data_IF_990699282818
#
_entry.id   IF_990699282818
#
_cell.length_a   1.000
_cell.length_b   1.000
_cell.length_c   1.000
_cell.angle_alpha   90.00
_cell.angle_beta   90.00
_cell.angle_gamma   90.00
#
_symmetry.space_group_name_H-M   'P 1'
#
loop_
_entity.id
_entity.type
_entity.pdbx_description
1 polymer ?
#
# COMPACT_ATOMS: atom_id res chain seq x y z
N UNK A 1 21.34 34.06 -52.93
CA UNK A 1 20.16 33.09 -52.98
C UNK A 1 21.05 31.62 -53.17
N UNK A 2 20.71 30.96 -52.48
CA UNK A 2 19.92 30.28 -51.43
C UNK A 2 20.72 30.08 -49.98
N UNK A 3 19.98 30.17 -49.03
CA UNK A 3 20.33 29.26 -47.53
C UNK A 3 19.44 28.18 -47.72
N UNK A 4 20.38 26.77 -47.60
CA UNK A 4 19.29 25.65 -46.87
C UNK A 4 19.20 25.54 -45.65
N UNK A 5 17.55 25.56 -45.23
CA UNK A 5 16.93 25.53 -44.48
C UNK A 5 17.35 24.45 -43.79
N UNK A 6 17.80 24.04 -43.24
CA UNK A 6 18.27 22.22 -42.24
C UNK A 6 17.04 22.37 -40.94
N UNK A 7 15.60 22.38 -41.23
CA UNK A 7 14.52 22.79 -40.62
C UNK A 7 14.64 21.18 -39.52
N UNK A 8 15.14 21.48 -38.44
CA UNK A 8 15.31 20.24 -37.33
C UNK A 8 13.77 19.85 -36.75
N UNK A 9 13.29 18.88 -37.52
CA UNK A 9 11.54 18.65 -36.87
C UNK A 9 12.05 18.24 -35.48
N UNK A 10 10.77 19.17 -34.59
CA UNK A 10 10.94 18.81 -32.96
C UNK A 10 10.67 17.29 -33.31
N UNK A 11 11.20 16.28 -31.93
CA UNK A 11 11.66 15.26 -31.51
C UNK A 11 9.80 15.20 -31.32
N UNK A 12 8.81 14.10 -31.63
CA UNK A 12 8.00 14.35 -31.13
C UNK A 12 8.12 13.11 -30.28
N UNK A 13 8.17 13.65 -28.93
CA UNK A 13 7.83 12.03 -27.92
C UNK A 13 6.55 12.13 -27.69
N UNK A 14 6.01 10.54 -27.75
CA UNK A 14 4.88 10.60 -27.67
C UNK A 14 3.96 10.85 -26.73
N UNK A 15 2.95 11.81 -26.36
CA UNK A 15 2.44 11.89 -24.84
C UNK A 15 1.96 10.92 -24.18
N UNK A 16 2.09 9.75 -24.76
CA UNK A 16 1.24 8.08 -23.78
C UNK A 16 2.44 7.51 -23.59
N UNK A 17 3.54 7.76 -23.79
CA UNK A 17 4.97 7.22 -23.13
C UNK A 17 4.39 6.71 -21.49
N UNK A 18 4.18 5.05 -21.16
CA UNK A 18 4.07 4.41 -19.89
C UNK A 18 5.99 5.15 -19.70
N UNK A 19 6.25 5.86 -18.67
CA UNK A 19 7.67 6.23 -18.18
C UNK A 19 8.67 5.12 -18.22
N UNK A 20 9.22 4.68 -19.84
CA UNK A 20 9.82 2.97 -19.52
C UNK A 20 10.79 3.05 -18.42
N UNK A 21 11.58 3.69 -17.71
CA UNK A 21 12.57 3.74 -17.49
C UNK A 21 12.11 3.83 -15.26
N UNK A 22 11.24 4.15 -15.38
CA UNK A 22 10.99 4.20 -13.48
C UNK A 22 10.68 2.54 -13.09
N UNK A 23 11.25 2.19 -11.97
CA UNK A 23 11.25 1.05 -11.25
C UNK A 23 9.82 1.34 -10.56
N UNK A 24 8.76 0.07 -10.30
CA UNK A 24 7.62 0.85 -9.79
C UNK A 24 7.80 1.09 -8.11
N UNK A 25 6.66 1.70 -7.54
CA UNK A 25 7.06 2.37 -6.50
C UNK A 25 7.10 0.71 -5.64
N UNK A 26 7.99 0.98 -4.51
CA UNK A 26 8.50 -0.57 -3.51
C UNK A 26 9.02 0.53 -2.34
N UNK A 27 9.15 -0.07 -1.37
CA UNK A 27 9.96 0.40 -0.03
C UNK A 27 10.30 -1.18 0.37
N UNK A 28 11.24 -1.29 0.45
CA UNK A 28 12.19 -2.60 0.35
C UNK A 28 12.73 -2.53 2.14
N UNK A 29 12.94 -1.96 2.59
CA UNK A 29 13.46 -1.35 3.81
C UNK A 29 12.06 -1.76 4.60
N UNK A 30 10.86 -1.26 4.12
CA UNK A 30 9.74 -1.46 5.57
C UNK A 30 9.29 -2.79 5.24
N UNK A 31 9.30 -3.16 3.68
CA UNK A 31 8.75 -4.93 3.65
C UNK A 31 10.01 -5.48 4.99
N UNK A 32 11.46 -5.23 4.64
CA UNK A 32 11.90 -6.06 5.11
C UNK A 32 11.68 -6.00 6.90
N UNK A 33 11.75 -4.38 7.56
CA UNK A 33 10.63 -4.65 8.85
C UNK A 33 9.39 -4.81 9.10
N UNK A 34 8.54 -5.04 8.35
CA UNK A 34 7.03 -5.75 8.82
C UNK A 34 7.56 -7.25 9.13
N UNK A 35 8.25 -8.13 8.20
CA UNK A 35 8.54 -9.31 8.09
C UNK A 35 9.56 -9.87 9.40
N UNK A 36 10.61 -8.67 9.28
CA UNK A 36 11.66 -9.16 10.45
C UNK A 36 10.66 -8.60 12.17
N UNK A 37 9.77 -8.07 11.89
CA UNK A 37 9.36 -7.84 13.29
C UNK A 37 7.79 -8.69 13.16
N UNK A 38 7.49 -9.08 12.56
CA UNK A 38 6.64 -10.85 12.52
C UNK A 38 7.09 -11.55 13.20
N UNK A 39 8.36 -12.06 12.89
CA UNK A 39 9.29 -13.02 12.96
C UNK A 39 10.03 -12.64 14.33
N UNK A 40 10.71 -11.74 15.31
CA UNK A 40 10.67 -10.75 16.45
C UNK A 40 9.89 -11.36 17.20
N UNK A 41 8.44 -10.58 16.99
CA UNK A 41 7.62 -10.73 17.82
C UNK A 41 6.26 -11.15 17.71
N UNK A 42 5.36 -12.56 17.26
CA UNK A 42 4.45 -13.22 17.24
C UNK A 42 3.15 -12.36 17.45
N UNK A 43 3.19 -11.27 18.76
CA UNK A 43 2.06 -10.74 18.71
C UNK A 43 2.35 -9.61 17.66
N UNK A 44 3.25 -9.13 16.92
CA UNK A 44 2.94 -7.80 16.28
C UNK A 44 2.17 -8.37 15.02
N UNK A 45 1.87 -10.02 14.52
CA UNK A 45 1.27 -10.05 13.47
C UNK A 45 -0.23 -9.74 13.59
N UNK A 46 -0.98 -9.78 14.42
CA UNK A 46 -2.00 -8.95 15.16
C UNK A 46 -2.48 -7.55 14.42
N UNK A 47 -1.38 -7.35 14.47
CA UNK A 47 -1.12 -5.46 14.24
C UNK A 47 -1.29 -5.19 12.75
N UNK A 48 -0.65 -5.92 11.91
CA UNK A 48 -0.36 -5.64 10.70
C UNK A 48 -1.33 -6.38 9.67
N UNK A 49 -2.12 -7.48 10.16
CA UNK A 49 -3.28 -8.67 9.50
C UNK A 49 -3.88 -7.70 8.97
N UNK A 50 -4.19 -6.98 9.58
CA UNK A 50 -5.65 -5.76 8.88
C UNK A 50 -5.21 -4.91 7.94
N UNK A 51 -4.05 -4.82 8.29
CA UNK A 51 -3.16 -3.77 7.01
C UNK A 51 -3.00 -4.51 5.77
N UNK A 52 -2.40 -5.25 5.98
CA UNK A 52 -1.64 -6.26 4.94
C UNK A 52 -2.02 -7.38 4.15
N UNK A 53 -2.16 -7.08 3.50
CA UNK A 53 -2.63 -8.51 2.04
C UNK A 53 -0.95 -9.08 1.77
N UNK A 54 -0.82 -10.80 0.83
CA UNK A 54 0.22 -10.82 0.77
C UNK A 54 1.04 -9.49 -0.83
N UNK A 55 -0.03 -9.87 -1.58
CA UNK A 55 0.07 -9.04 -2.65
C UNK A 55 0.50 -7.72 -2.76
N UNK A 56 0.81 -7.00 -1.11
CA UNK A 56 1.10 -5.80 -0.84
C UNK A 56 2.73 -5.61 -1.00
N UNK A 57 3.57 -6.78 -0.91
CA UNK A 57 4.78 -6.82 -0.88
C UNK A 57 5.10 -6.66 -2.62
N UNK A 58 6.29 -6.37 -2.68
CA UNK A 58 6.67 -5.68 -3.64
C UNK A 58 7.84 -7.54 -4.42
N UNK A 59 8.48 -7.57 -3.67
CA UNK A 59 9.17 -9.12 -3.53
C UNK A 59 8.31 -10.37 -3.49
N UNK A 60 8.38 -10.68 -4.41
CA UNK A 60 7.81 -12.26 -4.41
C UNK A 60 8.27 -13.38 -3.14
N UNK A 61 9.38 -13.29 -2.60
CA UNK A 61 9.96 -13.98 -1.31
C UNK A 61 8.79 -13.49 -0.39
N UNK A 62 9.05 -12.14 -0.08
CA UNK A 62 8.26 -11.07 0.49
C UNK A 62 6.20 -11.68 1.18
N UNK A 63 6.22 -11.72 -0.05
CA UNK A 63 4.97 -12.11 -0.15
C UNK A 63 4.65 -13.68 0.01
N UNK A 64 5.30 -14.78 0.00
CA UNK A 64 5.20 -16.09 0.47
C UNK A 64 5.40 -16.10 1.97
N UNK A 65 6.50 -15.57 2.46
CA UNK A 65 6.71 -15.23 4.02
C UNK A 65 5.35 -14.37 4.69
N UNK A 66 5.17 -13.71 4.37
CA UNK A 66 3.66 -12.95 4.87
C UNK A 66 3.07 -14.12 4.65
N UNK A 67 2.33 -14.74 3.70
CA UNK A 67 1.35 -15.05 3.16
C UNK A 67 1.80 -16.52 4.39
N UNK A 68 2.25 -16.87 4.36
CA UNK A 68 3.04 -18.16 5.31
C UNK A 68 2.64 -17.68 6.92
N UNK A 69 3.43 -16.75 7.42
CA UNK A 69 2.75 -15.83 8.69
C UNK A 69 1.15 -15.64 9.22
N UNK A 70 0.65 -15.49 8.00
CA UNK A 70 -0.91 -15.41 7.60
C UNK A 70 -1.51 -16.48 8.12
N UNK A 71 -1.29 -17.69 7.38
CA UNK A 71 -1.51 -19.26 7.82
C UNK A 71 -1.42 -19.38 8.79
N UNK A 72 -0.49 -19.28 9.60
CA UNK A 72 -0.08 -19.63 11.06
C UNK A 72 -0.98 -19.20 11.60
N UNK A 73 -0.97 -17.32 11.71
CA UNK A 73 -1.37 -16.50 12.51
C UNK A 73 -3.16 -17.08 12.55
N UNK A 74 -3.63 -17.44 11.22
CA UNK A 74 -5.27 -17.85 11.06
C UNK A 74 -5.49 -19.01 12.02
N UNK A 75 -4.38 -20.06 12.56
CA UNK A 75 -4.26 -21.38 13.09
C UNK A 75 -4.15 -21.74 14.70
N UNK A 76 -3.73 -20.08 15.21
CA UNK A 76 -2.95 -20.11 16.42
C UNK A 76 -1.79 -20.50 16.24
N UNK A 77 -0.87 -20.44 15.17
CA UNK A 77 0.07 -21.13 15.74
C UNK A 77 1.47 -19.41 15.73
N UNK A 78 2.26 -19.90 16.15
CA UNK A 78 3.38 -18.84 16.79
C UNK A 78 4.31 -18.53 15.11
N UNK A 79 4.16 -17.44 14.95
CA UNK A 79 4.73 -16.78 13.81
C UNK A 79 6.46 -16.54 13.89
N UNK A 80 6.64 -16.57 14.83
CA UNK A 80 8.57 -16.54 14.86
C UNK A 80 9.29 -17.43 13.85
N UNK A 81 10.62 -17.38 13.89
CA UNK A 81 11.42 -17.53 12.99
C UNK A 81 11.42 -19.23 13.04
N UNK A 82 11.68 -19.83 14.21
CA UNK A 82 12.05 -21.11 14.06
C UNK A 82 10.81 -21.99 13.45
N UNK A 83 9.86 -21.01 13.94
CA UNK A 83 7.91 -21.45 13.54
C UNK A 83 7.60 -21.77 12.17
N UNK A 84 8.29 -20.77 11.66
CA UNK A 84 7.86 -20.31 10.00
C UNK A 84 9.06 -20.96 9.62
N UNK A 85 10.12 -21.64 9.86
CA UNK A 85 11.67 -21.93 9.25
C UNK A 85 10.68 -23.54 8.99
N UNK A 86 10.41 -24.09 9.90
CA UNK A 86 9.76 -25.16 10.40
C UNK A 86 8.86 -25.53 9.20
N UNK A 87 7.74 -24.68 9.67
CA UNK A 87 6.34 -24.83 8.43
C UNK A 87 7.00 -25.10 6.93
N UNK A 88 7.97 -23.53 6.59
CA UNK A 88 8.23 -23.60 5.11
C UNK A 88 9.04 -24.75 5.01
N UNK A 89 10.11 -25.48 5.40
CA UNK A 89 10.75 -26.55 5.31
C UNK A 89 9.58 -27.76 5.33
N UNK A 90 8.90 -27.90 5.57
CA UNK A 90 7.97 -28.82 5.74
C UNK A 90 7.03 -28.84 4.72
N UNK A 91 6.94 -28.00 3.90
CA UNK A 91 6.21 -27.73 2.59
C UNK A 91 6.79 -27.62 1.17
N UNK A 92 8.34 -27.38 1.61
CA UNK A 92 9.13 -27.27 0.50
C UNK A 92 8.99 -26.37 -0.27
N UNK A 93 8.98 -24.87 0.35
CA UNK A 93 9.08 -23.66 0.26
C UNK A 93 9.99 -22.65 0.73
N UNK A 94 11.08 -23.63 1.56
CA UNK A 94 11.63 -22.88 2.15
C UNK A 94 12.94 -22.39 1.36
N UNK A 95 13.24 -23.18 0.10
CA UNK A 95 14.41 -22.81 -0.98
C UNK A 95 13.70 -21.25 -1.55
N UNK A 96 12.44 -21.38 -1.65
CA UNK A 96 11.78 -20.17 -3.05
C UNK A 96 11.65 -18.87 -1.95
N UNK A 97 12.03 -19.12 -0.47
CA UNK A 97 12.09 -17.69 -0.20
C UNK A 97 13.54 -17.33 0.45
N UNK A 98 14.42 -18.23 -0.33
CA UNK A 98 15.84 -17.96 0.02
C UNK A 98 16.70 -18.45 1.01
N UNK A 99 15.68 -19.64 1.84
CA UNK A 99 16.24 -20.32 2.52
C UNK A 99 16.26 -19.85 3.93
N UNK A 100 16.57 -20.63 4.94
CA UNK A 100 16.39 -20.27 6.55
C UNK A 100 17.25 -19.00 6.83
N UNK A 101 18.51 -18.71 6.37
CA UNK A 101 19.36 -17.66 6.24
C UNK A 101 18.82 -16.17 5.74
N UNK A 102 17.71 -16.37 4.67
CA UNK A 102 16.98 -15.41 4.49
C UNK A 102 16.04 -14.41 5.60
N UNK A 103 15.30 -15.52 6.18
CA UNK A 103 14.78 -15.21 7.40
C UNK A 103 15.49 -14.42 8.92
N UNK A 104 16.27 -15.36 8.92
CA UNK A 104 17.59 -14.39 9.64
C UNK A 104 17.67 -13.35 9.51
N UNK A 105 18.38 -12.95 8.20
CA UNK A 105 18.61 -11.83 7.85
C UNK A 105 17.41 -10.69 7.75
N UNK A 106 15.92 -11.28 7.85
CA UNK A 106 14.93 -10.12 8.15
C UNK A 106 14.99 -9.82 9.39
N UNK A 107 15.68 -10.65 10.66
CA UNK A 107 15.06 -10.63 11.78
C UNK A 107 16.22 -9.32 12.15
N UNK A 108 17.46 -9.45 11.96
CA UNK A 108 18.72 -8.70 11.72
C UNK A 108 18.56 -7.41 11.24
N UNK A 109 17.38 -6.90 11.02
CA UNK A 109 17.13 -5.92 9.87
C UNK A 109 16.45 -4.79 10.73
N UNK A 110 15.77 -5.76 11.87
CA UNK A 110 14.58 -4.61 12.86
C UNK A 110 15.17 -4.23 13.97
N UNK A 111 15.19 -3.26 14.25
CA UNK A 111 15.67 -2.33 15.63
C UNK A 111 14.26 -2.71 16.96
N UNK A 112 13.48 -2.66 16.31
CA UNK A 112 11.98 -3.02 17.15
C UNK A 112 10.98 -2.80 16.55
N UNK A 113 9.18 -3.71 16.85
CA UNK A 113 8.48 -3.58 16.83
C UNK A 113 7.27 -2.94 16.94
N UNK A 114 7.97 -1.88 17.78
CA UNK A 114 6.77 -0.53 18.01
C UNK A 114 6.70 0.14 16.68
N UNK A 115 6.90 0.75 15.59
CA UNK A 115 6.57 0.84 14.59
C UNK A 115 6.33 0.19 13.76
N UNK A 116 5.72 -1.48 13.66
CA UNK A 116 5.54 -2.36 12.78
C UNK A 116 4.01 -1.85 12.03
N UNK A 117 3.35 -0.95 12.78
CA UNK A 117 1.93 -0.48 11.73
C UNK A 117 2.15 0.68 11.06
N UNK A 118 3.72 1.83 11.09
CA UNK A 118 3.79 2.41 10.56
C UNK A 118 4.26 2.02 9.22
N UNK A 119 5.55 1.46 9.47
CA UNK A 119 6.05 0.25 8.05
C UNK A 119 4.98 -0.44 7.06
N UNK A 120 3.93 -1.00 7.88
CA UNK A 120 2.50 -1.92 7.22
C UNK A 120 2.10 -0.67 6.54
N UNK A 121 1.95 0.64 6.44
CA UNK A 121 1.21 1.63 5.91
C UNK A 121 2.39 1.75 5.05
N UNK A 122 3.11 2.13 5.36
CA UNK A 122 4.11 2.57 4.05
C UNK A 122 4.06 1.67 3.06
N UNK A 123 4.23 0.24 3.35
CA UNK A 123 4.23 -1.09 2.38
C UNK A 123 2.80 -1.23 1.52
N UNK A 124 2.02 -0.59 2.30
CA UNK A 124 0.49 -0.32 1.41
C UNK A 124 -0.03 0.73 1.03
N UNK A 125 0.95 1.92 0.79
CA UNK A 125 1.50 3.38 0.04
C UNK A 125 1.92 2.62 -1.18
N UNK A 126 2.96 1.83 -1.28
CA UNK A 126 3.76 1.90 -2.59
C UNK A 126 2.72 0.33 -3.19
N UNK A 127 2.32 -0.59 -2.73
CA UNK A 127 1.03 -1.77 -3.40
C UNK A 127 -0.29 -0.80 -3.94
N UNK A 128 -0.96 0.65 -3.02
CA UNK A 128 -1.78 1.21 -4.07
C UNK A 128 -1.24 2.00 -4.99
N UNK A 129 0.28 2.49 -5.26
CA UNK A 129 0.40 3.41 -6.31
C UNK A 129 1.08 2.24 -7.04
N UNK A 130 1.40 0.80 -7.19
CA UNK A 130 1.60 -0.05 -7.93
C UNK A 130 0.27 -0.30 -8.87
N UNK A 131 -0.94 -0.44 -7.70
CA UNK A 131 -2.12 -0.86 -8.45
C UNK A 131 -2.87 0.67 -9.39
N UNK A 132 -2.53 1.84 -8.95
CA UNK A 132 -2.80 2.83 -9.78
C UNK A 132 -2.44 2.64 -10.85
N UNK A 133 -0.92 2.54 -10.97
CA UNK A 133 -0.45 2.04 -12.33
C UNK A 133 -0.74 1.10 -13.18
N UNK A 134 -0.75 0.13 -12.73
CA UNK A 134 -1.62 -1.18 -13.56
C UNK A 134 -2.93 -0.67 -14.24
N UNK A 135 -3.83 -0.49 -13.08
CA UNK A 135 -5.28 0.47 -13.63
C UNK A 135 -4.95 1.63 -14.56
N UNK A 136 -4.18 2.28 -14.79
CA UNK A 136 -4.07 3.52 -15.58
C UNK A 136 -3.45 2.67 -16.82
N UNK A 137 -2.74 1.33 -16.85
CA UNK A 137 -2.41 0.88 -18.13
C UNK A 137 -3.64 0.31 -18.81
N UNK A 138 -4.18 -0.21 -17.77
CA UNK A 138 -5.77 -1.04 -18.60
C UNK A 138 -7.19 -0.34 -19.17
N UNK A 139 -6.85 1.31 -18.30
CA UNK A 139 -7.93 2.33 -18.82
C UNK A 139 -7.16 2.59 -20.46
N UNK A 140 -5.78 2.87 -20.27
CA UNK A 140 -5.07 3.32 -21.43
C UNK A 140 -5.69 1.86 -22.81
N UNK A 141 -5.29 0.72 -22.32
CA UNK A 141 -5.66 -0.48 -23.11
C UNK A 141 -7.43 -0.33 -23.68
N UNK A 142 -8.08 -0.18 -22.34
CA UNK A 142 -9.71 0.47 -23.27
C UNK A 142 -9.53 1.52 -24.52
N UNK A 143 -8.85 2.37 -23.95
CA UNK A 143 -8.70 3.69 -25.00
C UNK A 143 -8.79 3.28 -26.40
N UNK A 144 -8.04 2.11 -26.50
CA UNK A 144 -8.01 1.23 -27.88
C UNK A 144 -8.69 0.77 -28.70
N UNK A 145 -9.97 0.00 -27.97
CA UNK A 145 -10.65 -0.92 -28.39
C UNK A 145 -11.91 -0.56 -28.95
N UNK A 146 -12.09 0.20 -30.28
CA UNK A 146 -12.98 0.64 -31.02
C UNK A 146 -14.05 -0.59 -31.61
N UNK A 147 -13.65 -1.89 -30.62
CA UNK A 147 -15.23 -2.82 -31.21
C UNK A 147 -15.88 -2.62 -30.59
N UNK A 148 -15.85 -1.88 -29.03
CA UNK A 148 -17.20 -1.90 -28.01
C UNK A 148 -17.75 -0.57 -27.92
N UNK A 149 -19.07 0.07 -27.85
CA UNK A 149 -19.48 1.07 -27.56
C UNK A 149 -18.92 1.84 -26.38
N UNK A 150 -18.36 3.38 -26.71
CA UNK A 150 -17.47 4.11 -25.57
C UNK A 150 -18.36 4.08 -24.16
N UNK A 151 -19.83 4.28 -24.46
CA UNK A 151 -20.47 4.08 -22.92
C UNK A 151 -19.90 2.83 -21.94
N UNK A 152 -19.95 1.53 -22.28
CA UNK A 152 -19.16 0.60 -21.55
C UNK A 152 -17.99 0.66 -20.97
N UNK A 153 -16.98 0.97 -21.96
CA UNK A 153 -15.93 1.41 -21.68
C UNK A 153 -15.38 2.51 -20.48
N UNK A 154 -16.41 3.28 -20.65
CA UNK A 154 -15.66 4.72 -19.47
C UNK A 154 -16.60 3.86 -17.89
N UNK A 155 -17.71 3.42 -18.16
CA UNK A 155 -18.54 2.55 -17.42
C UNK A 155 -17.20 1.41 -16.67
N UNK A 156 -16.48 0.52 -17.43
CA UNK A 156 -15.29 -0.72 -17.23
C UNK A 156 -14.24 0.15 -16.40
N UNK A 157 -13.82 1.44 -17.05
CA UNK A 157 -12.98 2.73 -16.30
C UNK A 157 -13.28 2.92 -15.28
N UNK A 158 -14.53 3.33 -14.65
CA UNK A 158 -14.82 3.95 -13.84
C UNK A 158 -14.65 2.75 -12.84
N UNK A 159 -15.25 1.39 -12.99
CA UNK A 159 -15.45 0.68 -11.89
C UNK A 159 -13.85 0.36 -11.64
N UNK A 160 -12.63 0.28 -12.65
CA UNK A 160 -11.56 -0.25 -12.37
C UNK A 160 -10.77 0.81 -11.50
N UNK A 161 -11.16 2.04 -11.72
CA UNK A 161 -10.37 3.35 -10.54
C UNK A 161 -11.48 2.99 -8.85
N UNK A 162 -12.34 2.88 -9.07
CA UNK A 162 -13.45 2.79 -8.06
C UNK A 162 -12.51 1.96 -7.06
N UNK A 163 -12.11 0.36 -7.58
CA UNK A 163 -11.86 -0.51 -7.03
C UNK A 163 -10.27 -0.61 -6.10
N UNK A 164 -9.20 0.89 -6.97
CA UNK A 164 -8.76 1.27 -5.65
C UNK A 164 -8.60 2.05 -4.47
N UNK A 165 -9.88 2.75 -4.73
CA UNK A 165 -10.21 3.79 -3.61
C UNK A 165 -10.57 2.67 -2.24
N UNK A 166 -11.50 1.82 -2.49
CA UNK A 166 -12.15 1.40 -1.79
C UNK A 166 -10.89 0.22 -1.22
N UNK A 167 -9.48 -0.37 -1.14
CA UNK A 167 -8.33 -0.75 -0.96
C UNK A 167 -7.68 0.01 0.26
N UNK A 168 -7.88 1.29 -0.10
CA UNK A 168 -7.50 2.29 0.70
C UNK A 168 -7.92 1.54 2.37
N UNK A 169 -6.87 1.38 3.06
CA UNK A 169 -7.45 0.93 4.57
C UNK A 169 -8.83 2.28 4.97
N UNK A 170 -9.67 1.89 5.26
CA UNK A 170 -10.71 3.55 5.81
C UNK A 170 -10.00 3.81 7.38
N UNK A 171 -9.42 4.66 7.65
CA UNK A 171 -9.20 5.08 9.32
C UNK A 171 -9.99 4.15 9.91
N UNK A 172 -9.74 3.48 10.97
CA UNK A 172 -10.25 2.27 11.81
C UNK A 172 -12.00 2.87 12.18
N UNK A 173 -12.44 2.37 12.90
CA UNK A 173 -13.32 2.72 13.43
C UNK A 173 -13.05 3.27 14.80
N UNK A 174 -13.23 4.89 14.97
CA UNK A 174 -12.88 5.62 15.92
C UNK A 174 -13.69 4.77 17.24
N UNK A 175 -13.03 4.76 18.15
CA UNK A 175 -13.97 4.54 19.87
C UNK A 175 -14.87 5.54 19.75
N UNK A 176 -15.93 5.24 20.30
CA UNK A 176 -17.64 6.83 19.90
C UNK A 176 -16.60 7.20 21.43
N UNK A 177 -16.06 6.76 22.64
CA UNK A 177 -15.92 7.45 23.42
C UNK A 177 -14.59 8.46 22.73
N UNK A 178 -14.10 8.57 21.81
CA UNK A 178 -12.80 9.45 21.45
C UNK A 178 -13.85 10.58 20.31
N UNK A 179 -14.72 10.52 19.86
CA UNK A 179 -15.33 11.12 19.49
C UNK A 179 -16.41 12.01 20.31
N UNK A 180 -16.71 11.04 21.29
CA UNK A 180 -17.91 12.18 22.65
C UNK A 180 -16.19 12.81 23.30
N UNK A 181 -15.03 12.80 23.65
CA UNK A 181 -14.32 13.28 24.53
C UNK A 181 -13.61 14.57 23.06
N UNK A 182 -13.78 14.19 21.84
CA UNK A 182 -13.47 15.34 21.35
C UNK A 182 -14.43 16.64 20.62
N UNK A 183 -15.66 16.00 20.81
CA UNK A 183 -16.61 16.98 20.29
C UNK A 183 -16.61 17.39 21.78
N UNK A 184 -16.74 17.09 23.22
CA UNK A 184 -17.16 17.79 24.67
C UNK A 184 -15.86 18.38 24.39
N UNK A 185 -14.54 18.20 24.44
CA UNK A 185 -13.55 19.56 24.08
C UNK A 185 -13.51 20.79 22.91
N UNK A 186 -14.24 20.35 22.14
CA UNK A 186 -15.38 21.19 20.90
C UNK A 186 -15.90 21.96 21.81
N UNK A 187 -17.09 21.79 22.21
CA UNK A 187 -18.31 22.22 23.16
C UNK A 187 -17.88 23.38 24.16
N UNK A 188 -16.39 22.49 24.82
CA UNK A 188 -15.94 23.57 26.27
C UNK A 188 -14.73 24.48 25.47
N UNK A 189 -14.60 24.00 24.26
CA UNK A 189 -13.43 25.26 23.96
C UNK A 189 -14.75 26.48 23.30
N UNK A 190 -15.64 25.61 23.06
CA UNK A 190 -16.41 26.82 22.27
C UNK A 190 -17.49 27.75 23.29
N UNK A 191 -17.23 27.20 24.44
CA UNK A 191 -18.03 27.54 25.78
C UNK A 191 -17.51 29.13 26.11
N UNK A 192 -15.94 28.40 26.52
CA UNK A 192 -14.91 29.05 27.42
C UNK A 192 -14.99 30.43 26.03
N UNK A 193 -15.25 31.04 24.83
CA UNK A 193 -14.55 31.57 24.31
C UNK A 193 -13.73 31.78 23.26
N UNK A 194 -12.78 31.18 23.41
CA UNK A 194 -11.29 31.05 23.05
C UNK A 194 -11.64 30.90 21.01
N UNK A 195 -12.84 30.42 20.54
CA UNK A 195 -12.82 30.19 19.40
C UNK A 195 -14.56 30.81 18.24
N UNK A 196 -14.28 31.89 18.09
CA UNK A 196 -15.67 32.37 17.23
C UNK A 196 -15.69 31.05 16.10
N UNK A 197 -16.65 30.48 16.07
CA UNK A 197 -17.04 29.21 15.06
C UNK A 197 -17.83 30.04 13.98
N UNK A 198 -17.12 30.61 12.71
CA UNK A 198 -17.64 31.30 11.33
C UNK A 198 -17.04 32.30 10.93
N UNK A 199 -17.08 32.59 9.75
CA UNK A 199 -16.99 33.90 9.43
C UNK A 199 -18.24 35.26 9.34
N UNK A 200 -17.83 35.90 10.31
CA UNK A 200 -19.02 37.11 10.80
C UNK A 200 -19.73 37.61 9.76
N UNK A 201 -20.88 37.55 9.78
CA UNK A 201 -21.66 37.84 8.45
C UNK A 201 -22.35 38.90 9.53
N UNK A 202 -22.29 40.31 9.42
CA UNK A 202 -22.65 41.60 9.94
C UNK A 202 -24.36 41.43 10.16
N UNK A 203 -25.30 41.31 10.50
CA UNK A 203 -26.49 40.95 10.41
C UNK A 203 -27.04 42.18 11.12
N UNK A 204 -27.12 43.54 10.52
CA UNK A 204 -28.07 44.67 11.43
C UNK A 204 -29.52 44.30 11.86
#
# INVERSE_FOLDING_TARGET
MPRPSGDAAPTGGNPFTALPNQVPPQNLEAEEAVLGGILLDPEAMARVADILHPDAFYVAAHREIFRTALALYGQNKPTDLTSMTTWLADAGQLDKVGGAMRLVQLLERVIGTAAIDQYARLVMDKYLRRQLIKVGNDVMALGFDQRRPLSGLLDEAEQKIFSISKERPQGGLVPTVEILTSTFNEIESRSMGDSVAGIPVNFY
#
